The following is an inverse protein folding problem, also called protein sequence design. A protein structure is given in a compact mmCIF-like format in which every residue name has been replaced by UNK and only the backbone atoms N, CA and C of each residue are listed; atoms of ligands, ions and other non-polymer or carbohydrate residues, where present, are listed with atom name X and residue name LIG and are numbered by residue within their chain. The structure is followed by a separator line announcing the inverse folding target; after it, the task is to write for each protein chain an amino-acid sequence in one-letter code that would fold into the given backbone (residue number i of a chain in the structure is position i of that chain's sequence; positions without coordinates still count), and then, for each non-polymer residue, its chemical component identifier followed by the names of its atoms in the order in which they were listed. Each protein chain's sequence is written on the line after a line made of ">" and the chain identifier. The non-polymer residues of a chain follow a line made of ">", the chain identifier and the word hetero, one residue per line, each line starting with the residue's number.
data_IF_487732593430
#
_entry.id   IF_487732593430
#
_cell.length_a   1.000
_cell.length_b   1.000
_cell.length_c   1.000
_cell.angle_alpha   90.00
_cell.angle_beta   90.00
_cell.angle_gamma   90.00
#
_symmetry.space_group_name_H-M   'P 1'
#
loop_
_entity.id
_entity.type
_entity.pdbx_description
1 polymer ?
#
# COMPACT_ATOMS: atom_id res chain seq x y z
N UNK A 1 16.84 -12.99 9.55
CA UNK A 1 16.01 -13.54 9.38
C UNK A 1 16.10 -13.61 7.46
N UNK A 2 16.50 -14.67 7.15
CA UNK A 2 17.06 -14.87 5.41
C UNK A 2 16.04 -14.41 4.27
N UNK A 3 15.63 -13.76 3.65
CA UNK A 3 15.31 -14.04 2.70
C UNK A 3 15.20 -14.92 1.15
N UNK A 4 14.69 -15.33 0.92
CA UNK A 4 14.18 -16.41 -0.44
C UNK A 4 14.52 -15.38 -1.84
N UNK A 5 15.64 -15.57 -2.38
CA UNK A 5 16.30 -14.49 -3.53
C UNK A 5 14.98 -14.79 -4.92
N UNK A 6 14.74 -16.37 -5.17
CA UNK A 6 13.68 -16.88 -6.12
C UNK A 6 12.37 -16.03 -6.37
N UNK A 7 11.80 -15.19 -5.04
CA UNK A 7 10.80 -14.38 -5.08
C UNK A 7 11.43 -12.52 -4.92
N UNK A 8 12.46 -13.14 -4.86
CA UNK A 8 12.97 -11.41 -4.57
C UNK A 8 12.83 -11.01 -5.97
N UNK A 9 11.48 -10.01 -6.94
CA UNK A 9 10.97 -9.42 -7.74
C UNK A 9 12.04 -8.39 -7.82
N UNK A 10 13.07 -7.84 -9.23
CA UNK A 10 14.41 -7.24 -8.81
C UNK A 10 13.58 -5.91 -9.40
N UNK A 11 12.21 -5.55 -9.98
CA UNK A 11 11.71 -4.31 -10.74
C UNK A 11 12.32 -3.05 -10.09
N UNK A 12 11.94 -3.10 -8.45
CA UNK A 12 11.37 -2.01 -7.54
C UNK A 12 11.81 -2.37 -5.79
N UNK A 13 13.17 -2.05 -5.22
CA UNK A 13 13.70 -2.82 -3.92
C UNK A 13 12.90 -1.45 -2.87
N UNK A 14 11.57 -1.08 -3.85
CA UNK A 14 10.92 -0.18 -2.55
C UNK A 14 9.80 -0.83 -1.53
N UNK A 15 9.28 -0.66 -0.35
CA UNK A 15 8.65 -1.44 0.53
C UNK A 15 7.65 -0.01 0.98
N UNK A 16 6.11 -0.28 0.83
CA UNK A 16 5.47 0.64 1.60
C UNK A 16 5.73 1.03 2.86
N UNK A 17 5.95 2.12 3.58
CA UNK A 17 5.66 2.58 4.67
C UNK A 17 7.04 2.51 5.38
N UNK A 18 7.74 2.77 4.48
CA UNK A 18 9.54 2.89 4.77
C UNK A 18 9.91 4.73 4.11
N UNK A 19 10.86 5.16 5.07
CA UNK A 19 10.99 6.07 4.34
C UNK A 19 11.66 6.30 3.05
N UNK A 20 12.92 5.15 2.51
CA UNK A 20 12.42 5.15 0.85
C UNK A 20 11.32 5.63 0.81
N UNK A 21 10.48 4.42 0.41
CA UNK A 21 9.03 4.27 -0.17
C UNK A 21 8.62 5.85 -0.01
N UNK A 22 8.24 6.52 0.92
CA UNK A 22 7.43 7.99 1.47
C UNK A 22 8.36 9.24 0.38
N UNK A 23 9.37 9.02 0.52
CA UNK A 23 10.51 10.19 -0.22
C UNK A 23 10.09 9.73 -1.55
N UNK A 24 10.15 8.77 -2.62
CA UNK A 24 9.80 8.73 -3.50
C UNK A 24 8.58 8.61 -4.02
N UNK A 25 6.86 8.63 -3.16
CA UNK A 25 6.07 8.78 -2.88
C UNK A 25 5.84 10.38 -3.55
N UNK A 26 6.09 10.76 -2.48
CA UNK A 26 6.65 12.13 -2.33
C UNK A 26 7.18 12.92 -3.28
N UNK A 27 7.77 12.48 -3.98
CA UNK A 27 8.62 13.30 -5.36
C UNK A 27 7.96 13.14 -6.26
N UNK A 28 7.74 11.70 -6.60
CA UNK A 28 6.82 11.39 -8.06
C UNK A 28 5.61 11.99 -8.00
N UNK A 29 4.73 12.25 -7.18
CA UNK A 29 3.30 13.08 -6.61
C UNK A 29 3.51 14.40 -7.33
N UNK A 30 4.86 15.00 -6.86
CA UNK A 30 5.04 16.75 -7.61
C UNK A 30 6.18 16.32 -8.73
N UNK A 31 5.80 15.75 -9.67
CA UNK A 31 7.55 15.76 -10.80
C UNK A 31 7.99 16.66 -11.12
N UNK A 32 7.65 17.63 -10.86
CA UNK A 32 7.37 19.30 -11.91
C UNK A 32 8.64 20.14 -10.92
N UNK A 33 8.78 19.14 -9.63
CA UNK A 33 9.46 20.14 -8.48
C UNK A 33 10.69 19.57 -8.36
N UNK A 34 11.89 19.78 -7.95
CA UNK A 34 12.75 19.63 -7.09
C UNK A 34 13.17 20.07 -5.78
N UNK A 35 13.72 18.90 -4.88
CA UNK A 35 13.76 19.44 -3.31
C UNK A 35 15.14 19.07 -3.40
N UNK A 36 15.32 19.53 -2.23
CA UNK A 36 16.52 19.58 -1.50
C UNK A 36 16.31 18.78 -0.16
N UNK A 37 17.27 18.05 0.91
CA UNK A 37 17.09 17.25 1.94
C UNK A 37 16.42 18.06 2.99
N UNK A 38 16.89 19.62 3.17
CA UNK A 38 15.86 20.35 4.06
C UNK A 38 14.48 20.03 3.80
N UNK A 39 13.91 20.67 2.13
CA UNK A 39 12.60 20.10 1.95
C UNK A 39 11.90 19.34 1.99
N UNK A 40 12.52 18.00 1.97
CA UNK A 40 11.97 16.68 2.14
C UNK A 40 12.29 16.39 3.64
N UNK A 41 12.79 16.61 4.85
CA UNK A 41 12.73 16.78 6.36
C UNK A 41 11.81 17.41 6.49
N UNK A 42 11.49 18.86 5.97
CA UNK A 42 9.90 19.43 6.69
C UNK A 42 8.59 18.73 5.77
N UNK A 43 8.61 18.46 4.76
CA UNK A 43 7.27 17.81 3.92
C UNK A 43 7.31 16.79 4.53
N UNK A 44 8.07 15.46 5.19
CA UNK A 44 7.98 14.44 5.51
C UNK A 44 8.11 14.25 7.41
N UNK A 45 8.39 15.34 7.48
CA UNK A 45 8.90 15.19 9.31
C UNK A 45 9.92 14.25 9.69
N UNK A 46 10.84 13.92 8.88
CA UNK A 46 12.33 12.67 9.33
C UNK A 46 13.31 13.58 9.35
N UNK A 47 14.05 12.55 9.93
CA UNK A 47 15.55 13.54 10.64
C UNK A 47 16.41 13.76 9.49
N UNK A 48 16.91 15.09 9.18
CA UNK A 48 18.02 15.36 7.75
C UNK A 48 18.96 14.76 8.11
N UNK A 49 19.56 13.75 8.78
CA UNK A 49 20.49 12.73 8.60
C UNK A 49 20.01 11.63 7.72
N UNK A 50 18.47 11.36 8.08
CA UNK A 50 18.25 10.06 7.25
C UNK A 50 17.55 11.06 5.68
N UNK A 51 17.14 11.97 5.39
CA UNK A 51 16.63 12.17 4.54
C UNK A 51 17.90 12.45 3.79
N UNK A 52 19.21 13.03 3.52
CA UNK A 52 20.06 13.41 3.01
C UNK A 52 21.07 11.72 2.83
N UNK A 53 20.97 10.79 3.78
CA UNK A 53 21.16 9.29 3.52
C UNK A 53 20.35 8.80 2.55
N UNK A 54 18.97 8.73 2.40
CA UNK A 54 17.79 7.79 1.61
C UNK A 54 17.96 8.86 0.19
N UNK A 55 18.07 9.73 0.07
CA UNK A 55 17.80 11.01 -0.92
C UNK A 55 19.18 10.41 -2.03
N UNK A 56 20.17 10.01 -1.55
CA UNK A 56 21.51 10.36 -1.79
C UNK A 56 21.69 8.34 -2.55
N UNK A 57 20.88 7.45 -1.37
CA UNK A 57 20.97 6.18 -2.09
C UNK A 57 20.01 5.96 -3.25
N UNK A 58 18.63 6.85 -2.77
CA UNK A 58 17.72 6.89 -3.95
C UNK A 58 18.49 7.15 -5.16
N UNK A 59 19.06 8.31 -5.54
CA UNK A 59 19.82 8.61 -6.55
C UNK A 59 20.41 7.52 -6.98
N UNK A 60 21.88 7.25 -6.23
CA UNK A 60 22.52 5.76 -6.91
C UNK A 60 22.01 4.91 -6.90
N UNK A 61 20.89 4.38 -6.64
CA UNK A 61 20.19 3.23 -7.32
C UNK A 61 18.82 3.47 -7.91
N UNK A 62 18.94 4.79 -8.80
CA UNK A 62 18.61 5.10 -9.69
C UNK A 62 16.79 5.47 -10.03
N UNK A 63 16.95 5.63 -8.50
CA UNK A 63 15.15 6.28 -8.18
C UNK A 63 14.95 7.53 -8.72
N UNK A 64 15.85 8.64 -8.73
CA UNK A 64 15.94 10.02 -8.51
C UNK A 64 16.49 10.26 -9.15
N UNK A 65 16.30 11.51 -9.74
CA UNK A 65 17.41 12.46 -10.37
C UNK A 65 18.03 13.59 -9.68
N UNK A 66 19.08 14.21 -10.24
CA UNK A 66 19.72 15.09 -9.04
C UNK A 66 20.27 16.32 -9.98
N UNK A 67 19.72 17.58 -9.66
CA UNK A 67 20.49 18.71 -10.30
C UNK A 67 21.91 18.57 -9.87
N UNK A 68 22.60 19.94 -10.95
CA UNK A 68 23.65 20.25 -10.19
C UNK A 68 23.59 21.00 -8.68
N UNK A 69 23.32 21.95 -8.86
CA UNK A 69 22.39 22.50 -7.70
C UNK A 69 22.27 22.20 -6.07
N UNK A 70 21.90 20.53 -6.51
CA UNK A 70 21.63 19.75 -5.68
C UNK A 70 20.25 19.02 -5.03
N UNK A 71 19.22 19.51 -6.14
CA UNK A 71 18.11 19.03 -5.94
C UNK A 71 17.85 17.63 -6.26
N UNK A 72 16.55 16.84 -5.55
CA UNK A 72 16.70 15.69 -6.29
C UNK A 72 14.78 15.96 -6.56
N UNK A 73 14.78 15.40 -8.03
CA UNK A 73 13.45 14.99 -8.03
C UNK A 73 13.48 13.90 -8.66
N UNK A 74 11.70 13.62 -9.57
CA UNK A 74 11.46 12.49 -10.15
C UNK A 74 12.07 12.14 -11.09
N UNK A 75 12.36 10.84 -11.93
CA UNK A 75 12.30 10.84 -12.96
C UNK A 75 11.58 10.52 -14.13
N UNK A 76 11.43 11.34 -15.40
CA UNK A 76 10.18 10.94 -16.73
C UNK A 76 10.17 10.20 -17.13
N UNK A 77 11.19 9.03 -17.17
CA UNK A 77 11.27 7.80 -17.71
C UNK A 77 11.53 6.64 -17.30
N UNK A 78 10.90 6.49 -16.05
CA UNK A 78 10.45 5.51 -15.11
C UNK A 78 8.55 4.89 -14.75
N UNK A 79 8.68 4.55 -15.63
CA UNK A 79 6.99 4.12 -15.28
C UNK A 79 6.85 3.17 -14.54
N UNK A 80 7.40 2.19 -14.02
CA UNK A 80 7.47 1.05 -12.79
C UNK A 80 7.40 2.47 -11.87
N UNK A 81 8.41 3.11 -11.50
CA UNK A 81 7.79 3.71 -10.26
C UNK A 81 6.81 4.58 -10.02
N UNK A 82 6.11 4.84 -11.60
CA UNK A 82 5.40 5.62 -11.31
C UNK A 82 4.02 4.90 -10.98
N UNK A 83 3.74 3.49 -11.45
CA UNK A 83 2.61 2.70 -11.56
C UNK A 83 2.88 1.93 -10.09
N UNK A 84 3.70 2.49 -9.26
CA UNK A 84 4.44 1.55 -7.94
C UNK A 84 3.36 2.53 -6.68
N UNK A 85 4.30 4.19 -7.67
CA UNK A 85 3.04 5.21 -6.73
C UNK A 85 1.73 5.34 -6.70
N UNK A 86 1.42 5.21 -7.65
CA UNK A 86 -0.24 5.29 -7.97
C UNK A 86 -0.51 3.87 -7.32
N UNK A 87 -0.41 2.29 -7.42
CA UNK A 87 -0.73 1.20 -6.89
C UNK A 87 -0.81 1.77 -5.45
N UNK A 88 0.29 2.64 -4.71
CA UNK A 88 0.39 2.80 -3.12
C UNK A 88 -0.75 3.81 -2.59
N UNK A 89 -1.23 4.81 -3.64
CA UNK A 89 -1.89 5.82 -3.53
C UNK A 89 -3.71 5.23 -3.61
N UNK A 90 -3.67 3.93 -4.31
CA UNK A 90 -4.70 3.50 -4.49
C UNK A 90 -5.25 2.73 -3.28
N UNK A 91 -3.91 1.84 -2.46
CA UNK A 91 -4.36 1.10 -0.97
C UNK A 91 -4.43 2.23 -0.59
N UNK A 92 -3.90 3.27 -0.27
CA UNK A 92 -4.20 4.10 0.92
C UNK A 92 -5.87 4.96 0.65
N UNK A 93 -6.17 4.86 -0.33
CA UNK A 93 -7.22 5.39 -0.25
C UNK A 93 -8.48 4.49 0.26
N UNK A 94 -8.21 3.15 -0.18
CA UNK A 94 -9.61 1.73 0.17
C UNK A 94 -9.25 1.47 1.62
N UNK A 95 -7.76 1.98 2.03
CA UNK A 95 -8.04 1.53 3.69
C UNK A 95 -7.99 2.76 4.44
N UNK A 96 -7.50 4.04 3.74
CA UNK A 96 -7.59 4.94 4.81
C UNK A 96 -8.83 5.08 4.89
N UNK A 97 -9.68 5.54 4.23
CA UNK A 97 -11.70 5.67 4.40
C UNK A 97 -11.97 4.80 5.45
N UNK A 98 -11.43 3.80 6.05
CA UNK A 98 -11.92 3.33 7.50
C UNK A 98 -10.81 3.65 8.60
N UNK A 99 -10.10 4.65 8.64
CA UNK A 99 -9.12 5.02 9.97
C UNK A 99 -9.90 6.24 10.66
N UNK A 100 -10.54 6.40 10.20
CA UNK A 100 -11.16 7.78 10.98
C UNK A 100 -12.00 6.86 11.94
N UNK A 101 -11.43 7.23 13.11
CA UNK A 101 -12.33 6.36 14.38
C UNK A 101 -13.66 6.82 14.54
N UNK A 102 -14.41 7.67 13.76
CA UNK A 102 -15.44 7.86 13.86
C UNK A 102 -16.35 6.69 12.65
N UNK A 103 -15.63 6.29 11.75
CA UNK A 103 -16.23 5.48 10.73
C UNK A 103 -16.68 4.47 11.20
N UNK A 104 -18.34 4.14 12.30
CA UNK A 104 -18.77 2.84 12.26
C UNK A 104 -19.01 2.40 10.66
N UNK A 105 -18.77 0.71 9.98
CA UNK A 105 -19.17 0.30 9.39
C UNK A 105 -20.58 0.56 9.65
N UNK A 106 -21.25 1.18 8.20
CA UNK A 106 -22.74 1.29 8.25
C UNK A 106 -23.02 -0.58 8.71
N UNK A 107 -24.39 -0.83 9.26
CA UNK A 107 -24.81 -1.86 9.44
C UNK A 107 -25.62 -2.04 8.05
N UNK A 108 -25.31 -2.91 7.32
CA UNK A 108 -25.65 -3.25 6.12
C UNK A 108 -26.91 -3.79 6.09
N UNK A 109 -28.11 -2.59 5.13
CA UNK A 109 -29.78 -3.03 5.02
C UNK A 109 -30.40 -4.26 5.33
N UNK A 110 -29.34 -5.26 4.38
CA UNK A 110 -29.44 -6.90 4.56
C UNK A 110 -28.53 -7.47 5.09
N UNK A 111 -28.23 -8.22 6.31
CA UNK A 111 -27.37 -8.87 7.43
C UNK A 111 -28.10 -10.22 6.43
N UNK A 112 -27.24 -11.37 6.00
CA UNK A 112 -27.34 -12.74 5.86
C UNK A 112 -27.40 -12.95 7.27
N UNK A 113 -28.38 -14.17 7.10
CA UNK A 113 -29.00 -14.45 8.79
C UNK A 113 -30.01 -13.91 9.16
N UNK A 114 -30.48 -12.21 9.24
CA UNK A 114 -30.91 -11.77 9.92
C UNK A 114 -32.64 -12.36 9.92
N UNK A 115 -33.06 -12.47 11.38
CA UNK A 115 -34.31 -12.89 11.70
C UNK A 115 -34.24 -14.62 11.93
N UNK A 116 -33.04 -15.35 11.52
CA UNK A 116 -32.68 -16.95 11.28
C UNK A 116 -32.33 -17.32 12.94
N UNK A 117 -32.74 -18.26 13.52
CA UNK A 117 -32.21 -19.01 14.42
C UNK A 117 -31.12 -20.19 14.55
N UNK A 118 -30.13 -20.17 15.26
CA UNK A 118 -29.08 -21.23 15.12
C UNK A 118 -30.17 -22.54 14.99
N UNK A 119 -31.42 -23.05 15.55
CA UNK A 119 -32.16 -23.84 15.71
C UNK A 119 -32.34 -24.27 14.16
N UNK A 120 -33.11 -22.76 13.19
CA UNK A 120 -33.68 -23.06 12.02
C UNK A 120 -32.42 -23.59 11.16
N UNK A 121 -31.13 -22.85 11.16
CA UNK A 121 -29.85 -22.97 10.69
C UNK A 121 -29.57 -24.81 10.83
N UNK A 122 -29.25 -25.21 11.91
CA UNK A 122 -29.03 -26.39 11.79
C UNK A 122 -29.82 -27.62 11.44
N UNK A 123 -31.27 -27.21 12.12
CA UNK A 123 -32.14 -27.70 11.14
C UNK A 123 -32.39 -28.08 9.06
N UNK A 124 -32.01 -26.56 8.93
CA UNK A 124 -32.00 -27.05 7.07
C UNK A 124 -30.62 -27.29 6.91
N UNK A 125 -29.35 -27.28 7.74
CA UNK A 125 -28.04 -28.06 7.52
C UNK A 125 -28.07 -29.19 7.90
N UNK A 126 -29.24 -30.16 8.69
CA UNK A 126 -29.39 -31.37 8.67
C UNK A 126 -29.67 -32.21 7.45
N UNK A 127 -31.54 -30.86 7.09
CA UNK A 127 -31.80 -31.47 6.10
C UNK A 127 -31.11 -31.58 4.68
N UNK A 128 -30.01 -30.71 4.46
CA UNK A 128 -29.30 -30.69 3.49
C UNK A 128 -28.10 -31.81 3.12
N UNK A 129 -27.20 -32.07 4.35
CA UNK A 129 -26.94 -33.28 4.46
C UNK A 129 -27.62 -34.69 4.15
N UNK A 130 -28.57 -34.71 4.81
CA UNK A 130 -29.27 -36.19 4.55
C UNK A 130 -29.62 -36.03 3.03
N UNK A 131 -30.20 -34.81 2.44
CA UNK A 131 -30.33 -34.80 1.21
C UNK A 131 -29.49 -35.19 0.19
N UNK A 132 -27.92 -34.48 0.27
CA UNK A 132 -26.47 -35.13 -0.14
C UNK A 132 -26.51 -36.30 0.34
N UNK A 133 -26.87 -37.18 1.40
CA UNK A 133 -26.15 -38.48 1.20
C UNK A 133 -27.38 -38.99 0.65
N UNK A 134 -28.41 -39.02 0.21
CA UNK A 134 -29.55 -39.85 -0.53
C UNK A 134 -29.25 -39.84 -2.11
N UNK A 135 -27.79 -38.99 -2.46
CA UNK A 135 -27.88 -38.87 -3.46
C UNK A 135 -26.79 -39.73 -4.49
N UNK A 136 -26.20 -40.61 -3.13
CA UNK A 136 -24.86 -41.46 -3.31
C UNK A 136 -25.40 -43.19 -2.77
N UNK A 137 -26.56 -43.19 -3.04
CA UNK A 137 -27.00 -44.76 -3.17
C UNK A 137 -28.01 -45.11 -5.43
#
# INVERSE_FOLDING_TARGET
>A
MPILLKDHDPELALRPGTTKSDIVKYLYQHPEWGYSPKDVTEALDIPRGTATTTLKRLYDDDYLGKTDDGYYHALGDREDIRRYVSSLDQTHRLFGHHRDEETTPETPEKRIGDGRTDEELDAELDALENEMDGLDE
#
